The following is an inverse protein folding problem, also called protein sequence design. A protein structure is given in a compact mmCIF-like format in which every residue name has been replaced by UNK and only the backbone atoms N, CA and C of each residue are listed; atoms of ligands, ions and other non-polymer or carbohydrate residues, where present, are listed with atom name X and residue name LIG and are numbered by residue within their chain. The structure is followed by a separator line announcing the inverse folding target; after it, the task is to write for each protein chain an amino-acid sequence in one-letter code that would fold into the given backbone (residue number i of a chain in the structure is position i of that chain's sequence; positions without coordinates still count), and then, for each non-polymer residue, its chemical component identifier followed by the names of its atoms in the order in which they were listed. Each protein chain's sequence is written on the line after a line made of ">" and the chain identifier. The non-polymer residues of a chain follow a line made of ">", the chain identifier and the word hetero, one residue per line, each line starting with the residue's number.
data_IF_592200569056
#
_entry.id   IF_592200569056
#
_cell.length_a   1.000
_cell.length_b   1.000
_cell.length_c   1.000
_cell.angle_alpha   90.00
_cell.angle_beta   90.00
_cell.angle_gamma   90.00
#
_symmetry.space_group_name_H-M   'P 1'
#
loop_
_entity.id
_entity.type
_entity.pdbx_description
1 polymer ?
#
# COMPACT_ATOMS: atom_id res chain seq x y z
N UNK A 1 -7.01 -0.54 18.13
CA UNK A 1 -6.04 -0.93 16.93
C UNK A 1 -6.96 -0.42 15.35
N UNK A 2 -6.40 -0.14 14.22
CA UNK A 2 -6.97 0.65 13.68
C UNK A 2 -7.18 -0.43 11.94
N UNK A 3 -8.13 -1.11 11.46
CA UNK A 3 -8.23 -2.28 10.96
C UNK A 3 -7.53 -2.31 9.87
N UNK A 4 -6.44 -1.27 9.50
CA UNK A 4 -5.61 -1.73 7.88
C UNK A 4 -4.35 -1.29 8.87
N UNK A 5 -3.79 -1.63 10.30
CA UNK A 5 -2.86 -1.71 10.64
C UNK A 5 -1.48 -2.86 10.40
N UNK A 6 -2.44 -3.97 10.01
CA UNK A 6 -1.46 -5.20 9.96
C UNK A 6 -1.00 -4.74 8.64
N UNK A 7 -1.51 -3.92 7.41
CA UNK A 7 -1.26 -4.04 6.22
C UNK A 7 -0.08 -2.82 6.55
N UNK A 8 0.16 -2.05 6.94
CA UNK A 8 1.34 -1.62 7.55
C UNK A 8 2.14 -1.78 8.03
N UNK A 9 2.14 -2.73 9.11
CA UNK A 9 2.91 -3.64 9.86
C UNK A 9 3.58 -4.58 8.55
N UNK A 10 2.76 -5.00 7.67
CA UNK A 10 3.59 -6.11 6.46
C UNK A 10 4.58 -5.05 6.13
N UNK A 11 3.95 -4.25 5.46
CA UNK A 11 4.78 -3.13 4.07
C UNK A 11 6.24 -2.59 5.05
N UNK A 12 5.73 -2.34 6.63
CA UNK A 12 7.25 -1.74 7.50
C UNK A 12 7.98 -2.78 7.16
N UNK A 13 7.52 -4.19 7.73
CA UNK A 13 8.47 -5.52 7.56
C UNK A 13 9.22 -5.63 6.53
N UNK A 14 9.05 -5.41 5.45
CA UNK A 14 9.86 -5.59 4.03
C UNK A 14 10.99 -5.24 3.95
N UNK A 15 12.23 -6.04 3.39
CA UNK A 15 13.48 -5.60 3.90
C UNK A 15 13.51 -4.18 2.51
N UNK A 16 14.96 -3.65 3.21
CA UNK A 16 15.14 -2.46 2.39
C UNK A 16 15.27 -2.11 0.94
N UNK A 17 15.97 -3.89 0.80
CA UNK A 17 16.42 -4.10 -0.64
C UNK A 17 15.01 -4.09 -1.40
N UNK A 18 13.84 -4.40 -0.61
CA UNK A 18 12.55 -4.21 -1.81
C UNK A 18 11.91 -3.41 -2.16
N UNK A 19 11.77 -3.00 -3.52
CA UNK A 19 11.64 -1.51 -4.43
C UNK A 19 9.99 -1.98 -4.41
N UNK A 20 9.65 -2.95 -4.68
CA UNK A 20 7.85 -3.25 -4.79
C UNK A 20 7.71 -4.50 -3.96
N UNK A 21 6.20 -4.53 -3.87
CA UNK A 21 5.44 -5.44 -3.39
C UNK A 21 4.40 -6.02 -3.80
N UNK A 22 4.40 -7.45 -4.83
CA UNK A 22 2.90 -7.61 -5.26
C UNK A 22 1.71 -8.25 -4.27
N UNK A 23 1.07 -8.03 -4.07
CA UNK A 23 -0.40 -8.83 -2.92
C UNK A 23 -1.51 -8.86 -3.83
N UNK A 24 -1.75 -10.23 -3.96
CA UNK A 24 -3.32 -10.63 -4.43
C UNK A 24 -4.21 -9.33 -3.30
N UNK A 25 -5.69 -9.36 -3.39
CA UNK A 25 -6.67 -9.02 -3.12
C UNK A 25 -6.89 -9.85 -1.50
N UNK A 26 -6.73 -11.11 -2.14
CA UNK A 26 -6.80 -12.15 -1.14
C UNK A 26 -5.79 -12.10 -0.07
N UNK A 27 -4.40 -11.72 -0.14
CA UNK A 27 -3.30 -11.75 0.83
C UNK A 27 -3.96 -10.40 1.38
N UNK A 28 -4.23 -9.41 0.98
CA UNK A 28 -4.50 -8.02 1.82
C UNK A 28 -6.02 -8.26 2.66
N UNK A 29 -6.90 -9.01 2.34
CA UNK A 29 -8.34 -9.08 2.87
C UNK A 29 -7.74 -10.08 4.28
N UNK A 30 -6.92 -10.79 4.36
CA UNK A 30 -6.35 -12.13 5.05
C UNK A 30 -5.32 -10.77 6.18
N UNK A 31 -4.94 -10.00 5.40
CA UNK A 31 -4.28 -9.09 6.76
C UNK A 31 -4.81 -7.95 7.33
N UNK A 32 -5.76 -7.40 6.89
CA UNK A 32 -6.62 -7.06 7.14
C UNK A 32 -7.95 -7.26 8.07
N UNK A 33 -8.59 -8.23 7.57
CA UNK A 33 -9.60 -9.19 8.24
C UNK A 33 -10.95 -9.09 7.27
N UNK A 34 -10.51 -8.74 6.03
CA UNK A 34 -11.88 -8.85 5.33
C UNK A 34 -11.63 -7.13 4.42
N UNK A 35 -11.56 -7.62 3.34
CA UNK A 35 -11.62 -6.16 2.37
C UNK A 35 -12.97 -5.84 2.31
N UNK A 36 -13.17 -4.20 1.96
CA UNK A 36 -14.80 -4.12 1.43
C UNK A 36 -14.92 -4.82 0.20
N UNK A 37 -16.49 -4.28 -0.11
CA UNK A 37 -16.70 -5.11 -1.66
C UNK A 37 -16.12 -3.62 -2.48
N UNK A 38 -15.73 -2.21 -2.02
CA UNK A 38 -15.35 -1.11 -3.06
C UNK A 38 -13.80 -1.91 -3.47
N UNK A 39 -13.21 -2.68 -2.29
CA UNK A 39 -11.80 -2.45 -2.86
C UNK A 39 -11.80 -3.23 -3.90
N UNK A 40 -12.44 -4.34 -3.95
CA UNK A 40 -12.62 -5.23 -5.36
C UNK A 40 -13.12 -4.60 -6.09
N UNK A 41 -14.14 -3.47 -6.33
CA UNK A 41 -14.93 -3.14 -7.63
C UNK A 41 -14.25 -2.23 -8.30
N UNK A 42 -13.76 -1.57 -7.34
CA UNK A 42 -13.48 0.39 -7.35
C UNK A 42 -12.05 0.60 -7.58
N UNK A 43 -11.22 0.99 -8.49
CA UNK A 43 -9.89 1.43 -8.91
C UNK A 43 -9.81 2.87 -7.72
N UNK A 44 -10.57 3.29 -7.19
CA UNK A 44 -10.51 4.26 -6.89
C UNK A 44 -10.09 4.22 -5.12
N UNK A 45 -10.77 3.03 -4.78
CA UNK A 45 -10.41 2.67 -3.05
C UNK A 45 -8.68 2.25 -3.30
N UNK A 46 -8.06 2.65 -4.00
CA UNK A 46 -6.96 2.29 -4.04
C UNK A 46 -5.95 3.37 -4.20
N UNK A 47 -6.68 4.63 -4.42
CA UNK A 47 -5.96 5.65 -4.65
C UNK A 47 -4.81 6.24 -3.79
N UNK A 48 -4.26 6.68 -3.85
CA UNK A 48 -3.00 7.54 -2.93
C UNK A 48 -3.45 8.52 -1.95
N UNK A 49 -4.40 8.55 -1.68
CA UNK A 49 -5.37 10.00 -0.94
C UNK A 49 -5.08 9.90 0.43
N UNK A 50 -5.80 10.76 1.37
CA UNK A 50 -6.00 10.31 2.39
C UNK A 50 -6.58 10.28 3.65
N UNK A 51 -7.05 8.98 3.12
CA UNK A 51 -8.63 8.08 3.40
C UNK A 51 -7.20 7.12 4.53
N UNK A 52 -8.28 6.65 5.71
CA UNK A 52 -7.70 5.66 6.74
C UNK A 52 -6.97 4.37 6.11
N UNK A 53 -7.45 3.66 4.94
CA UNK A 53 -7.02 2.64 4.18
C UNK A 53 -5.37 3.10 3.64
N UNK A 54 -5.80 4.36 2.69
CA UNK A 54 -4.10 4.89 2.15
C UNK A 54 -2.83 4.99 3.44
N UNK A 55 -3.66 5.83 4.40
CA UNK A 55 -2.55 6.34 5.83
C UNK A 55 -2.21 4.68 5.69
N UNK A 56 -2.34 4.06 5.71
CA UNK A 56 -1.87 2.80 6.09
C UNK A 56 -0.89 2.17 5.20
N UNK A 57 -1.01 2.12 3.83
CA UNK A 57 0.37 2.32 2.97
C UNK A 57 1.39 3.01 2.99
N UNK A 58 0.45 4.78 2.69
CA UNK A 58 1.71 6.12 2.66
C UNK A 58 2.59 6.21 4.22
N UNK A 59 1.99 5.84 5.46
CA UNK A 59 3.01 6.10 6.81
C UNK A 59 3.72 4.91 6.56
N UNK A 60 3.74 3.53 5.66
CA UNK A 60 4.80 2.84 5.72
C UNK A 60 5.34 3.08 5.01
N UNK A 61 5.65 4.32 3.70
CA UNK A 61 6.75 4.34 3.25
C UNK A 61 6.55 3.95 2.14
N UNK A 62 5.36 3.67 1.72
CA UNK A 62 4.73 2.98 0.33
C UNK A 62 3.46 3.35 -0.40
N UNK A 63 3.28 3.40 -1.69
CA UNK A 63 2.09 3.70 -2.32
C UNK A 63 1.93 2.76 -2.64
N UNK A 64 0.48 2.55 -3.68
CA UNK A 64 -0.23 1.70 -4.71
C UNK A 64 0.45 2.57 -6.30
N UNK A 65 1.05 1.43 -6.96
CA UNK A 65 1.90 1.66 -7.99
C UNK A 65 0.97 1.56 -9.31
N UNK A 66 0.43 0.01 -9.15
CA UNK A 66 -0.75 -0.42 -10.15
C UNK A 66 -1.69 -1.10 -9.43
N UNK A 67 -2.82 -1.43 -9.79
CA UNK A 67 -3.93 -2.19 -9.42
C UNK A 67 -4.74 -3.36 -10.64
N UNK A 68 -5.12 -3.72 -10.60
CA UNK A 68 -5.37 -4.96 -11.67
C UNK A 68 -6.64 -5.64 -10.79
N UNK A 69 -7.62 -5.03 -11.12
CA UNK A 69 -9.18 -5.23 -10.86
C UNK A 69 -9.25 -6.79 -11.36
N UNK A 70 -9.32 -6.62 -12.37
CA UNK A 70 -9.37 -8.34 -13.32
C UNK A 70 -8.60 -9.43 -12.64
N UNK A 71 -7.26 -9.24 -12.15
CA UNK A 71 -6.59 -10.20 -11.90
C UNK A 71 -6.17 -10.36 -10.21
N UNK A 72 -7.25 -9.38 -9.80
CA UNK A 72 -7.12 -8.53 -8.06
C UNK A 72 -5.89 -8.95 -7.53
N UNK A 73 -5.10 -7.96 -8.18
CA UNK A 73 -3.45 -7.66 -7.80
C UNK A 73 -3.58 -6.15 -7.39
N UNK A 74 -2.51 -6.14 -6.91
CA UNK A 74 -2.05 -4.78 -6.30
C UNK A 74 -1.01 -4.91 -6.11
N UNK A 75 -0.09 -3.84 -6.76
CA UNK A 75 0.94 -3.38 -6.45
C UNK A 75 1.62 -2.31 -5.62
N UNK A 76 2.51 -2.86 -4.74
CA UNK A 76 3.22 -1.57 -3.90
C UNK A 76 4.44 -0.90 -4.25
N UNK A 77 4.97 0.24 -4.11
CA UNK A 77 5.73 0.61 -4.55
C UNK A 77 6.50 1.45 -3.10
N UNK A 78 7.85 1.75 -2.90
CA UNK A 78 8.55 2.35 -2.30
C UNK A 78 8.40 3.83 -2.67
N UNK A 79 8.01 4.46 -1.86
CA UNK A 79 7.41 6.17 -1.58
C UNK A 79 9.10 6.66 -1.53
N UNK A 80 9.48 7.84 -2.77
CA UNK A 80 10.60 8.59 -2.56
C UNK A 80 10.45 10.03 -1.41
N UNK A 81 9.13 9.71 -1.34
CA UNK A 81 9.44 11.08 -0.77
C UNK A 81 10.51 11.03 0.95
N UNK A 82 11.11 11.72 0.72
CA UNK A 82 11.48 11.85 1.96
C UNK A 82 12.20 12.28 1.66
N UNK A 83 11.99 11.56 1.33
CA UNK A 83 12.58 11.52 0.83
C UNK A 83 12.77 11.73 0.71
N UNK A 84 12.69 12.29 0.26
CA UNK A 84 12.66 12.35 0.36
C UNK A 84 13.63 12.77 -0.18
N UNK A 85 13.73 13.24 0.01
CA UNK A 85 14.07 13.96 0.04
C UNK A 85 15.09 14.02 -0.31
N UNK A 86 15.25 14.01 -0.24
CA UNK A 86 15.21 13.69 -0.52
C UNK A 86 15.94 14.21 -0.80
N UNK A 87 15.60 14.23 -0.73
CA UNK A 87 16.48 13.95 -0.90
C UNK A 87 16.44 14.27 -1.79
N UNK A 88 16.45 15.25 -1.39
CA UNK A 88 16.69 15.37 -2.24
C UNK A 88 17.08 15.80 -1.86
N UNK A 89 17.43 15.98 -1.95
CA UNK A 89 17.48 16.13 -2.21
C UNK A 89 18.50 16.21 -2.91
N UNK A 90 19.05 16.09 -2.55
CA UNK A 90 19.45 16.06 -2.97
C UNK A 90 19.42 16.66 -3.16
N UNK A 91 19.55 17.17 -3.01
CA UNK A 91 19.51 16.76 -3.78
C UNK A 91 20.02 17.36 -3.67
#
# INVERSE_FOLDING_TARGET
>A
MAKYTPLSEYLTGRPSTAATVDLSFADVDVLVGGLPPSARNLRNWWANNSHTHALAWREAGWHVESIKLTSERVRFARSRVGGSRADAKSR
#
